data_IF_159454192650
#
_entry.id   IF_159454192650
#
_cell.length_a   1.000
_cell.length_b   1.000
_cell.length_c   1.000
_cell.angle_alpha   90.00
_cell.angle_beta   90.00
_cell.angle_gamma   90.00
#
_symmetry.space_group_name_H-M   'P 1'
#
loop_
_entity.id
_entity.type
_entity.pdbx_description
1 polymer ?
#
# COMPACT_ATOMS: atom_id res chain seq x y z
N UNK A 1 -1.74 -19.27 5.98
CA UNK A 1 -1.79 -19.73 4.44
C UNK A 1 -0.88 -18.22 3.82
N UNK A 2 -0.22 -18.33 3.08
CA UNK A 2 0.41 -17.41 2.07
C UNK A 2 -0.41 -17.26 1.13
N UNK A 3 -0.90 -15.73 0.96
CA UNK A 3 -1.42 -15.08 0.26
C UNK A 3 -0.59 -15.24 -1.55
N UNK A 4 -1.34 -15.45 -2.82
CA UNK A 4 -0.74 -15.81 -4.18
C UNK A 4 0.24 -14.74 -4.42
N UNK A 5 1.12 -14.64 -5.01
CA UNK A 5 1.53 -13.08 -5.26
C UNK A 5 0.63 -12.74 -6.19
N UNK A 6 0.53 -11.08 -6.34
CA UNK A 6 0.12 -10.57 -7.24
C UNK A 6 0.78 -10.02 -8.59
N UNK A 7 0.43 -10.27 -10.03
CA UNK A 7 1.29 -10.18 -10.97
C UNK A 7 0.71 -8.88 -11.14
N UNK A 8 1.84 -7.75 -11.70
CA UNK A 8 2.14 -6.66 -12.41
C UNK A 8 2.92 -6.65 -13.79
N UNK A 9 2.23 -6.08 -14.62
CA UNK A 9 2.65 -5.69 -15.84
C UNK A 9 3.05 -4.19 -16.33
N UNK A 10 3.94 -3.88 -16.86
CA UNK A 10 4.45 -2.53 -17.44
C UNK A 10 3.41 -1.90 -18.43
N UNK A 11 2.51 -3.17 -18.70
CA UNK A 11 1.58 -2.95 -19.99
C UNK A 11 0.21 -2.78 -19.62
N UNK A 12 -0.47 -1.67 -20.19
CA UNK A 12 -1.73 -1.52 -20.21
C UNK A 12 -3.02 -2.75 -20.61
N UNK A 13 -1.76 -3.87 -21.42
CA UNK A 13 -2.47 -4.68 -22.22
C UNK A 13 -2.03 -5.56 -21.95
N UNK A 14 -1.52 -6.58 -20.92
CA UNK A 14 -0.61 -8.00 -20.77
C UNK A 14 -1.90 -8.90 -20.30
N UNK A 15 -2.93 -8.98 -20.47
CA UNK A 15 -3.61 -10.41 -20.87
C UNK A 15 -3.67 -11.06 -21.97
N UNK A 16 -2.61 -11.58 -22.30
CA UNK A 16 -2.84 -12.93 -23.59
C UNK A 16 -4.35 -13.74 -22.37
N UNK A 17 -5.20 -13.34 -23.02
CA UNK A 17 -6.58 -14.49 -23.23
C UNK A 17 -6.12 -16.14 -22.49
N UNK A 18 -4.97 -15.97 -22.70
CA UNK A 18 -4.47 -17.76 -23.08
C UNK A 18 -3.33 -18.13 -21.60
N UNK A 19 -3.49 -17.20 -21.07
CA UNK A 19 -2.70 -17.34 -19.32
C UNK A 19 -2.96 -17.70 -18.35
N UNK A 20 -4.31 -18.53 -18.64
CA UNK A 20 -5.08 -19.03 -17.01
C UNK A 20 -4.31 -19.65 -16.16
N UNK A 21 -3.08 -19.19 -15.69
CA UNK A 21 -2.45 -19.66 -14.87
C UNK A 21 -3.11 -19.22 -13.33
N UNK A 22 -3.63 -20.14 -12.43
CA UNK A 22 -4.92 -20.07 -11.72
C UNK A 22 -3.94 -20.01 -10.18
N UNK A 23 -2.52 -19.73 -10.31
CA UNK A 23 -1.95 -19.27 -8.98
C UNK A 23 -1.72 -17.59 -8.89
N UNK A 24 -1.54 -17.09 -9.88
CA UNK A 24 -1.39 -15.38 -9.58
C UNK A 24 -3.32 -14.72 -9.51
N UNK A 25 -2.98 -13.30 -8.50
CA UNK A 25 -4.25 -12.69 -8.86
C UNK A 25 -3.71 -11.82 -10.17
N UNK A 26 -3.97 -11.29 -11.23
CA UNK A 26 -4.23 -10.35 -12.19
C UNK A 26 -3.86 -8.86 -12.08
N UNK A 27 -3.35 -8.19 -11.70
CA UNK A 27 -3.70 -6.97 -12.14
C UNK A 27 -4.24 -6.31 -13.12
N UNK A 28 -5.80 -5.88 -13.21
CA UNK A 28 -6.32 -5.81 -14.70
C UNK A 28 -6.54 -4.31 -14.60
N UNK A 29 -6.52 -3.51 -15.58
CA UNK A 29 -6.25 -1.92 -15.51
C UNK A 29 -7.54 -1.41 -15.19
N UNK A 30 -7.31 -0.42 -14.56
CA UNK A 30 -8.89 0.01 -14.01
C UNK A 30 -9.36 -0.40 -12.41
N UNK A 31 -9.03 -1.86 -12.22
CA UNK A 31 -9.40 -2.45 -11.16
C UNK A 31 -8.49 -2.07 -9.97
N UNK A 32 -9.12 -1.87 -8.67
CA UNK A 32 -8.12 -1.44 -7.26
C UNK A 32 -7.67 -2.76 -6.47
N UNK A 33 -6.70 -2.92 -6.75
CA UNK A 33 -6.00 -4.48 -6.23
C UNK A 33 -6.22 -3.98 -4.40
N UNK A 34 -6.89 -5.36 -4.04
CA UNK A 34 -6.84 -5.69 -2.64
C UNK A 34 -6.16 -6.74 -2.29
N UNK A 35 -5.25 -5.64 -1.25
CA UNK A 35 -4.37 -6.57 -0.98
C UNK A 35 -3.86 -6.55 0.94
N UNK A 36 -3.94 -7.50 1.37
CA UNK A 36 -4.08 -8.21 2.74
C UNK A 36 -2.43 -8.16 2.81
N UNK A 37 -2.12 -7.19 3.85
CA UNK A 37 -0.45 -6.90 4.34
C UNK A 37 -0.92 -7.56 5.87
N UNK A 38 0.57 -8.57 5.75
CA UNK A 38 0.85 -9.52 6.67
C UNK A 38 2.10 -8.86 7.35
N UNK A 39 2.56 -9.16 8.45
CA UNK A 39 3.65 -8.72 8.79
C UNK A 39 5.47 -9.27 8.15
N UNK A 40 5.16 -10.10 7.14
CA UNK A 40 5.70 -10.48 6.17
C UNK A 40 6.16 -9.53 5.07
N UNK A 41 5.23 -8.92 4.46
CA UNK A 41 5.08 -8.33 3.71
C UNK A 41 4.39 -8.71 2.51
N UNK A 42 3.96 -7.84 1.04
CA UNK A 42 3.28 -8.37 0.21
C UNK A 42 3.72 -8.85 -0.65
N UNK A 43 3.51 -10.41 -1.32
CA UNK A 43 4.19 -10.84 -2.35
C UNK A 43 3.71 -10.08 -4.01
N UNK A 44 4.59 -9.84 -4.71
CA UNK A 44 4.33 -9.57 -5.87
C UNK A 44 4.75 -10.20 -6.72
N UNK A 45 4.73 -10.66 -8.10
CA UNK A 45 5.47 -11.36 -9.37
C UNK A 45 5.63 -10.25 -10.26
N UNK A 46 6.45 -9.38 -11.01
CA UNK A 46 6.46 -8.11 -11.54
C UNK A 46 6.75 -9.15 -13.41
N UNK A 47 6.24 -8.42 -14.44
CA UNK A 47 6.72 -8.99 -15.24
C UNK A 47 7.69 -8.04 -15.99
N UNK A 48 8.62 -8.64 -16.42
CA UNK A 48 9.97 -7.58 -17.18
C UNK A 48 9.24 -7.09 -18.88
N UNK A 49 9.65 -5.77 -18.81
CA UNK A 49 9.36 -5.35 -19.70
C UNK A 49 10.30 -5.60 -21.02
N UNK A 50 10.27 -5.59 -22.66
CA UNK A 50 11.35 -6.45 -23.27
C UNK A 50 12.72 -5.57 -22.98
N UNK A 51 12.37 -4.26 -23.14
CA UNK A 51 13.78 -3.57 -22.90
C UNK A 51 14.54 -3.35 -21.40
N UNK A 52 13.79 -4.25 -20.52
CA UNK A 52 15.31 -4.70 -19.19
C UNK A 52 16.01 -5.43 -19.61
N UNK A 53 17.46 -5.09 -18.55
CA UNK A 53 18.78 -5.55 -18.86
C UNK A 53 19.25 -6.14 -17.83
N UNK A 54 19.87 -6.77 -17.67
CA UNK A 54 20.96 -7.27 -16.22
C UNK A 54 21.86 -5.94 -15.53
N UNK A 55 21.48 -5.95 -14.65
CA UNK A 55 22.00 -4.58 -13.85
C UNK A 55 21.09 -2.99 -13.73
N UNK A 56 19.89 -3.48 -14.60
CA UNK A 56 18.62 -2.75 -14.09
C UNK A 56 18.24 -3.03 -12.60
N UNK A 57 17.46 -2.20 -12.17
CA UNK A 57 16.07 -2.74 -10.97
C UNK A 57 15.00 -2.24 -11.12
N UNK A 58 14.36 -3.47 -10.57
CA UNK A 58 12.86 -3.19 -10.74
C UNK A 58 12.86 -2.62 -9.40
N UNK A 59 12.09 -1.53 -9.05
CA UNK A 59 11.70 -1.02 -8.17
C UNK A 59 9.99 -1.17 -7.76
N UNK A 60 9.50 -1.07 -6.57
CA UNK A 60 7.73 -1.12 -6.38
C UNK A 60 7.44 -0.25 -5.12
N UNK A 61 6.93 0.63 -5.03
CA UNK A 61 6.38 1.51 -4.07
C UNK A 61 4.47 1.92 -4.28
N UNK A 62 4.34 1.82 -2.81
CA UNK A 62 3.09 2.20 -1.98
C UNK A 62 2.80 3.11 -1.58
N UNK A 63 1.69 4.23 -2.11
CA UNK A 63 2.12 5.37 -1.13
C UNK A 63 0.80 5.83 -1.18
N UNK A 64 0.63 6.20 0.73
CA UNK A 64 -0.61 6.22 0.76
C UNK A 64 -1.93 7.68 0.14
N UNK A 65 -2.60 7.76 -0.46
CA UNK A 65 -3.55 9.12 -0.45
C UNK A 65 -3.61 10.11 0.40
N UNK A 66 -4.25 9.43 1.67
CA UNK A 66 -4.60 9.87 2.89
C UNK A 66 -3.55 10.07 3.88
N UNK A 67 -2.96 9.39 3.98
CA UNK A 67 -1.43 9.56 5.04
C UNK A 67 0.22 9.91 4.51
N UNK A 68 0.60 10.86 4.38
CA UNK A 68 1.74 11.16 3.82
C UNK A 68 2.92 10.41 4.30
N UNK A 69 2.96 9.85 5.61
CA UNK A 69 4.17 8.90 6.03
C UNK A 69 4.00 7.35 5.96
N UNK A 70 2.72 6.99 5.49
CA UNK A 70 2.81 5.53 4.92
C UNK A 70 3.22 5.33 4.06
N UNK A 71 4.08 4.46 3.88
CA UNK A 71 4.84 3.91 2.73
C UNK A 71 5.49 2.40 2.63
N UNK A 72 5.13 1.85 1.77
CA UNK A 72 5.66 0.54 1.56
C UNK A 72 6.39 0.40 0.33
N UNK A 73 7.68 -0.05 0.70
CA UNK A 73 8.79 -0.28 -0.78
C UNK A 73 9.43 -1.68 -0.53
N UNK A 74 9.72 -1.76 -2.28
CA UNK A 74 10.39 -3.08 -2.06
C UNK A 74 11.54 -2.83 -4.00
N UNK A 75 12.78 -3.31 -3.25
CA UNK A 75 13.44 -2.77 -4.84
C UNK A 75 15.06 -4.18 -5.27
N UNK A 76 14.81 -4.98 -6.71
CA UNK A 76 15.32 -5.44 -6.38
C UNK A 76 16.33 -5.38 -7.98
N UNK A 77 17.67 -5.88 -7.83
CA UNK A 77 17.73 -5.80 -9.19
C UNK A 77 17.61 -6.72 -10.19
N UNK A 78 17.85 -6.70 -11.46
CA UNK A 78 17.05 -7.27 -12.52
C UNK A 78 18.28 -8.99 -12.28
N UNK A 79 17.66 -9.80 -12.19
CA UNK A 79 18.37 -11.14 -12.17
C UNK A 79 18.52 -11.53 -13.77
N UNK A 80 19.71 -12.89 -14.04
CA UNK A 80 19.49 -13.14 -14.86
C UNK A 80 18.71 -14.53 -15.18
N UNK A 81 18.00 -14.81 -13.62
CA UNK A 81 17.33 -16.01 -13.53
C UNK A 81 15.35 -14.95 -13.73
N UNK A 82 15.52 -14.08 -14.04
CA UNK A 82 14.46 -13.04 -14.13
C UNK A 82 14.32 -12.98 -15.59
N UNK A 83 15.39 -12.44 -16.16
CA UNK A 83 15.63 -12.38 -17.53
C UNK A 83 14.73 -13.52 -18.68
N UNK A 84 15.39 -14.60 -18.07
CA UNK A 84 15.40 -16.03 -18.44
C UNK A 84 13.46 -16.43 -18.35
N UNK A 85 13.25 -16.16 -17.36
CA UNK A 85 11.73 -16.04 -16.89
C UNK A 85 10.89 -14.99 -17.47
N UNK A 86 11.08 -13.97 -17.52
CA UNK A 86 10.42 -12.97 -17.75
C UNK A 86 9.64 -11.86 -16.73
N UNK A 87 10.04 -12.97 -15.38
CA UNK A 87 9.81 -12.40 -14.13
C UNK A 87 10.57 -12.26 -13.27
N UNK A 88 10.39 -11.35 -12.43
CA UNK A 88 11.12 -11.15 -10.53
C UNK A 88 9.67 -10.63 -10.01
N UNK A 89 10.96 -11.26 -8.72
CA UNK A 89 9.44 -11.32 -7.09
C UNK A 89 10.06 -10.37 -6.30
N UNK A 90 9.07 -9.46 -5.75
CA UNK A 90 9.49 -8.94 -5.11
C UNK A 90 8.31 -8.96 -3.95
N UNK A 91 8.61 -8.27 -2.45
CA UNK A 91 8.27 -8.68 -1.19
C UNK A 91 7.91 -6.83 -1.00
N UNK A 92 6.87 -6.31 -1.05
CA UNK A 92 6.73 -4.93 -0.47
C UNK A 92 6.61 -4.99 0.86
N UNK A 93 7.40 -4.87 1.88
CA UNK A 93 7.35 -4.11 3.14
C UNK A 93 7.71 -2.64 3.55
N UNK A 94 7.20 -1.99 4.75
CA UNK A 94 6.99 -0.84 5.06
C UNK A 94 6.17 -0.87 6.42
N UNK A 95 5.14 0.37 6.40
CA UNK A 95 4.62 0.62 7.48
C UNK A 95 3.93 1.83 7.00
N UNK A 96 2.01 1.53 7.36
CA UNK A 96 0.86 2.06 6.89
C UNK A 96 -0.12 2.10 7.61
N UNK A 97 -1.39 2.26 7.47
CA UNK A 97 -2.66 1.87 8.11
C UNK A 97 -2.83 1.18 7.27
N UNK A 98 -4.47 0.92 7.46
CA UNK A 98 -5.58 0.44 5.96
C UNK A 98 -6.12 1.68 5.33
N UNK A 99 -5.96 1.35 4.28
CA UNK A 99 -6.55 2.38 3.17
C UNK A 99 -6.25 2.03 1.36
N UNK A 100 -6.03 3.55 1.26
CA UNK A 100 -5.80 3.78 -0.75
C UNK A 100 -4.69 3.72 -0.71
N UNK A 101 -3.89 3.46 -1.76
CA UNK A 101 -2.66 3.44 -1.96
C UNK A 101 -2.63 3.45 -3.24
N UNK A 102 -1.62 4.57 -3.92
CA UNK A 102 -0.97 4.16 -5.17
C UNK A 102 0.06 3.52 -5.43
N UNK A 103 -0.03 1.90 -5.96
CA UNK A 103 1.17 1.39 -6.30
C UNK A 103 1.98 1.84 -7.22
N UNK A 104 3.38 2.20 -7.48
CA UNK A 104 3.94 2.53 -8.88
C UNK A 104 5.27 1.38 -9.09
N UNK A 105 5.07 0.73 -9.78
CA UNK A 105 5.75 -0.20 -10.23
C UNK A 105 6.78 0.20 -11.54
N UNK A 106 8.42 0.31 -11.13
CA UNK A 106 8.85 1.34 -11.88
C UNK A 106 10.22 0.28 -12.18
N UNK A 107 10.81 0.29 -14.01
CA UNK A 107 12.13 -0.33 -14.03
C UNK A 107 12.93 0.93 -13.93
N UNK A 108 14.28 0.60 -13.52
CA UNK A 108 15.26 1.56 -13.29
C UNK A 108 16.55 1.54 -13.92
N UNK A 109 17.18 1.97 -14.53
CA UNK A 109 18.52 1.15 -15.43
C UNK A 109 19.53 1.78 -14.57
N UNK A 110 20.35 1.26 -14.94
CA UNK A 110 22.09 0.98 -14.34
C UNK A 110 22.30 2.70 -13.78
N UNK A 111 21.89 3.48 -14.51
CA UNK A 111 22.41 5.05 -14.13
C UNK A 111 21.30 5.85 -13.29
N UNK A 112 20.58 5.11 -12.38
CA UNK A 112 19.18 5.50 -11.78
C UNK A 112 18.38 6.03 -12.83
N UNK A 113 18.36 6.10 -13.88
CA UNK A 113 17.34 6.63 -15.01
C UNK A 113 15.62 6.30 -15.17
N UNK A 114 14.95 6.31 -14.93
CA UNK A 114 13.78 5.38 -14.95
C UNK A 114 13.31 5.29 -16.45
N UNK A 115 13.26 4.52 -16.56
CA UNK A 115 13.02 3.40 -18.56
C UNK A 115 11.30 3.11 -18.29
N UNK A 116 11.11 2.97 -17.49
CA UNK A 116 9.20 2.73 -17.78
C UNK A 116 8.70 2.73 -16.07
N UNK A 117 7.84 3.33 -16.07
CA UNK A 117 6.98 2.99 -14.88
C UNK A 117 5.30 3.20 -15.17
N UNK A 118 4.47 2.50 -14.11
CA UNK A 118 3.11 2.15 -14.32
C UNK A 118 2.67 1.98 -12.67
N UNK A 119 1.45 2.94 -12.41
CA UNK A 119 0.73 2.99 -11.44
C UNK A 119 -0.31 2.08 -11.55
N UNK A 120 -0.89 1.46 -9.90
CA UNK A 120 -2.00 0.93 -10.02
C UNK A 120 -2.99 1.34 -8.80
N UNK A 121 -3.94 1.94 -8.44
CA UNK A 121 -4.51 1.78 -7.67
C UNK A 121 -4.70 0.70 -6.69
N UNK A 122 -4.43 0.75 -4.92
CA UNK A 122 -5.08 -0.27 -4.25
C UNK A 122 -5.17 0.19 -2.95
N UNK A 123 -6.14 -1.03 -2.58
CA UNK A 123 -6.43 -0.77 -1.01
C UNK A 123 -5.42 -1.79 -0.48
N UNK A 124 -5.00 -1.50 0.74
CA UNK A 124 -3.99 -2.21 1.67
C UNK A 124 -5.11 -2.09 3.36
N UNK A 125 -5.05 -3.55 2.65
CA UNK A 125 -5.88 -3.64 4.34
C UNK A 125 -4.81 -3.93 5.10
N UNK A 126 -4.23 -3.69 6.13
CA UNK A 126 -3.20 -3.72 7.25
C UNK A 126 -3.85 -4.17 8.46
N UNK A 127 -4.29 -5.28 8.60
CA UNK A 127 -4.32 -6.05 9.92
C UNK A 127 -3.72 -5.99 11.47
N UNK A 128 -1.91 -5.61 11.18
CA UNK A 128 -1.28 -5.29 12.00
C UNK A 128 -1.72 -3.93 12.87
N UNK A 129 -2.67 -3.07 12.50
CA UNK A 129 -2.94 -2.13 12.66
C UNK A 129 -3.95 -1.43 13.78
N UNK A 130 -5.02 -3.04 13.66
CA UNK A 130 -6.15 -3.24 14.50
C UNK A 130 -6.11 -3.39 16.20
N UNK A 131 -5.31 -2.22 16.52
CA UNK A 131 -5.57 -2.47 17.94
C UNK A 131 -6.94 -1.79 18.34
N UNK A 132 -7.84 -2.72 18.54
CA UNK A 132 -9.39 -2.49 19.38
C UNK A 132 -9.26 -1.49 19.82
N UNK A 133 -11.20 -1.43 19.79
CA UNK A 133 -11.87 -0.27 20.22
C UNK A 133 -12.53 -1.30 21.37
N UNK A 134 -12.04 -1.36 22.71
CA UNK A 134 -11.99 -1.88 23.75
C UNK A 134 -13.44 -1.06 24.57
N UNK A 135 -14.78 -0.83 23.74
CA UNK A 135 -15.77 -0.48 24.81
C UNK A 135 -16.26 -1.95 25.36
N UNK A 136 -16.32 -1.58 26.52
CA UNK A 136 -17.02 -2.59 27.53
C UNK A 136 -18.13 -1.43 28.30
N UNK A 137 -19.12 -1.88 28.38
CA UNK A 137 -20.24 -1.22 29.39
C UNK A 137 -20.69 -2.09 30.48
N UNK A 138 -20.77 -1.53 31.57
CA UNK A 138 -21.27 -1.49 32.48
C UNK A 138 -20.93 -1.56 34.29
N UNK A 139 -21.78 -0.16 34.49
CA UNK A 139 -21.72 -0.11 36.52
C UNK A 139 -21.99 -0.96 37.34
N UNK A 140 -21.59 -0.92 38.46
CA UNK A 140 -22.49 -0.17 39.52
C UNK A 140 -21.65 0.33 40.46
N UNK A 141 -22.26 1.67 40.33
CA UNK A 141 -22.22 1.92 42.13
C UNK A 141 -21.09 2.28 43.33
N UNK A 142 -21.36 4.06 43.28
CA UNK A 142 -20.37 4.46 44.59
C UNK A 142 -19.11 4.32 45.65
N UNK A 143 -18.48 5.47 45.74
CA UNK A 143 -18.25 6.10 46.84
C UNK A 143 -18.22 7.68 46.75
N UNK A 144 -18.86 8.32 47.65
CA UNK A 144 -18.30 9.61 47.13
C UNK A 144 -17.20 10.61 47.89
N UNK A 145 -16.75 11.86 47.61
CA UNK A 145 -16.39 12.80 47.91
C UNK A 145 -15.77 13.60 46.92
N UNK A 146 -15.75 15.11 46.77
CA UNK A 146 -15.93 16.47 47.28
C UNK A 146 -15.35 17.76 46.35
N UNK A 147 -16.27 18.60 46.17
CA UNK A 147 -16.44 20.07 46.02
C UNK A 147 -15.45 20.51 44.96
N UNK A 148 -16.05 21.06 44.23
CA UNK A 148 -16.14 22.61 43.71
C UNK A 148 -15.06 23.33 42.65
N UNK A 149 -15.42 23.93 41.67
CA UNK A 149 -14.88 25.23 40.67
C UNK A 149 -13.94 25.43 39.73
N UNK A 150 -14.20 25.63 38.52
CA UNK A 150 -14.76 26.99 38.43
C UNK A 150 -15.49 27.30 36.96
N UNK A 151 -16.57 27.28 36.85
CA UNK A 151 -16.25 29.03 35.93
C UNK A 151 -16.39 28.89 34.17
N UNK A 152 -17.25 28.92 33.68
CA UNK A 152 -17.47 29.26 32.25
C UNK A 152 -16.93 30.82 31.69
N UNK A 153 -16.32 30.97 30.46
CA UNK A 153 -16.79 32.39 29.71
C UNK A 153 -16.72 32.08 28.19
N UNK A 154 -17.83 32.35 27.70
CA UNK A 154 -18.00 32.70 26.58
C UNK A 154 -18.05 34.16 26.55
N UNK A 155 -17.03 34.95 25.39
CA UNK A 155 -17.21 35.87 24.71
C UNK A 155 -17.21 35.89 23.55
N UNK A 156 -17.91 36.54 23.02
CA UNK A 156 -18.88 36.76 21.74
C UNK A 156 -18.51 38.16 21.28
N UNK A 157 -17.62 38.57 20.58
CA UNK A 157 -17.71 39.78 20.04
C UNK A 157 -17.88 40.24 18.74
N UNK A 158 -19.30 40.76 18.65
CA UNK A 158 -19.45 41.27 16.89
C UNK A 158 -18.66 42.95 17.22
N UNK A 159 -18.02 42.95 16.06
CA UNK A 159 -17.81 44.31 15.44
C UNK A 159 -18.50 44.51 14.21
N UNK A 160 -19.28 45.14 14.45
CA UNK A 160 -20.21 46.56 13.61
C UNK A 160 -19.68 47.63 13.65
N UNK A 161 -19.54 48.28 12.75
CA UNK A 161 -19.20 49.57 12.78
C UNK A 161 -18.99 50.45 11.49
N UNK A 162 -20.33 50.50 11.16
CA UNK A 162 -20.30 52.09 9.82
C UNK A 162 -19.57 51.94 8.20
#
# INVERSE_FOLDING_TARGET
>A
MTQPPVLLSFSARALDEHAEDQACLHALQYDTLQLEYHGIGLPFLCELPFDAQLGDAIALYATSVTARSASFSAETPVTKHALDTGHENLILKGQGQSGEYIVQLSLVGRHGMVKNTVEYNAYINNTSSVNRPLDTKTSPLMVASVVKRHTTNLMASLLAIF
#
